data_IF_022994700836
#
_entry.id   IF_022994700836
#
_cell.length_a   1.000
_cell.length_b   1.000
_cell.length_c   1.000
_cell.angle_alpha   90.00
_cell.angle_beta   90.00
_cell.angle_gamma   90.00
#
_symmetry.space_group_name_H-M   'P 1'
#
loop_
_entity.id
_entity.type
_entity.pdbx_description
1 polymer ?
#
# COMPACT_ATOMS: atom_id res chain seq x y z
N UNK A 1 26.57 35.18 23.16
CA UNK A 1 25.94 34.02 22.85
C UNK A 1 25.33 34.69 21.23
N UNK A 2 25.36 33.94 20.22
CA UNK A 2 25.80 33.96 19.08
C UNK A 2 24.43 33.11 18.64
N UNK A 3 23.05 33.16 18.27
CA UNK A 3 22.42 33.20 17.40
C UNK A 3 22.33 32.65 16.17
N UNK A 4 22.63 31.31 15.71
CA UNK A 4 22.63 30.95 14.73
C UNK A 4 21.29 30.78 13.59
N UNK A 5 20.95 31.26 12.38
CA UNK A 5 19.84 31.59 12.06
C UNK A 5 19.99 30.26 11.29
N UNK A 6 18.47 29.40 11.05
CA UNK A 6 18.09 28.44 10.43
C UNK A 6 18.63 28.79 9.50
N UNK A 7 19.37 28.13 8.93
CA UNK A 7 19.55 27.78 7.27
C UNK A 7 18.19 27.17 6.42
N UNK A 8 17.07 27.19 6.00
CA UNK A 8 16.29 26.75 4.84
C UNK A 8 17.31 26.44 3.75
N UNK A 9 17.44 24.74 4.10
CA UNK A 9 17.78 24.22 2.67
C UNK A 9 17.16 24.06 1.72
N UNK A 10 17.49 24.62 0.56
CA UNK A 10 16.59 24.66 -1.18
C UNK A 10 16.58 23.12 -1.46
N UNK A 11 15.05 22.69 -1.77
CA UNK A 11 14.86 21.52 -2.32
C UNK A 11 15.81 21.02 -2.82
N UNK A 12 16.43 19.78 -2.41
CA UNK A 12 17.71 19.67 -3.53
C UNK A 12 16.93 18.25 -4.51
N UNK A 13 17.33 19.05 -6.10
CA UNK A 13 16.41 18.69 -7.05
C UNK A 13 16.73 17.22 -7.30
N UNK A 14 16.26 16.00 -6.73
CA UNK A 14 16.95 14.66 -6.67
C UNK A 14 16.69 13.95 -8.26
N UNK A 15 17.91 13.85 -8.63
CA UNK A 15 18.44 13.70 -10.11
C UNK A 15 18.30 11.91 -10.04
N UNK A 16 18.06 11.10 -8.94
CA UNK A 16 18.29 9.74 -8.77
C UNK A 16 17.35 9.36 -9.73
N UNK A 17 17.13 7.76 -10.55
CA UNK A 17 16.28 6.84 -10.81
C UNK A 17 15.16 6.65 -9.52
N UNK A 18 13.99 6.47 -9.52
CA UNK A 18 13.38 5.76 -8.34
C UNK A 18 13.57 4.11 -8.92
N UNK A 19 13.87 3.44 -7.88
CA UNK A 19 14.14 2.04 -7.72
C UNK A 19 12.82 1.49 -7.37
N UNK A 20 12.84 -0.11 -7.54
CA UNK A 20 11.47 -1.15 -7.52
C UNK A 20 11.37 -0.92 -5.76
N UNK A 21 12.37 -0.85 -5.17
CA UNK A 21 11.90 -0.97 -3.58
C UNK A 21 11.18 0.69 -2.86
N UNK A 22 11.32 1.31 -3.93
CA UNK A 22 10.81 2.79 -3.61
C UNK A 22 9.24 2.76 -4.16
N UNK A 23 8.94 2.14 -5.15
CA UNK A 23 7.32 1.93 -5.10
C UNK A 23 6.70 0.95 -4.53
N UNK A 24 7.49 -0.60 -3.84
CA UNK A 24 7.11 -1.56 -3.15
C UNK A 24 7.07 -0.88 -1.48
N UNK A 25 7.71 0.10 -1.20
CA UNK A 25 7.69 0.91 -0.10
C UNK A 25 6.29 2.04 -0.33
N UNK A 26 5.71 2.70 -0.94
CA UNK A 26 4.83 3.63 -1.70
C UNK A 26 3.60 2.71 -1.86
N UNK A 27 3.57 1.74 -2.96
CA UNK A 27 2.34 0.79 -2.48
C UNK A 27 2.25 0.49 -1.32
N UNK A 28 3.00 -0.12 -0.53
CA UNK A 28 2.38 -0.25 1.12
C UNK A 28 1.60 1.09 1.64
N UNK A 29 2.47 1.76 1.71
CA UNK A 29 1.95 3.04 2.27
C UNK A 29 0.18 3.29 1.85
N UNK A 30 0.15 3.16 0.37
CA UNK A 30 -1.10 3.94 -0.11
C UNK A 30 -2.11 2.94 0.37
N UNK A 31 -1.81 1.47 0.51
CA UNK A 31 -2.78 0.34 0.76
C UNK A 31 -3.17 0.41 2.05
N UNK A 32 -2.47 0.52 3.38
CA UNK A 32 -2.20 1.06 4.41
C UNK A 32 -3.12 2.13 4.63
N UNK A 33 -3.41 3.28 4.20
CA UNK A 33 -4.33 4.39 4.10
C UNK A 33 -5.73 4.07 4.21
N UNK A 34 -6.04 2.73 3.08
CA UNK A 34 -7.13 2.35 3.15
C UNK A 34 -7.83 1.87 5.02
N UNK A 35 -6.82 1.76 5.41
CA UNK A 35 -7.31 1.01 7.10
C UNK A 35 -6.71 1.83 8.11
N UNK A 36 -6.15 3.08 7.76
CA UNK A 36 -6.12 4.19 8.23
C UNK A 36 -6.57 4.09 10.05
N UNK A 37 -8.16 3.77 10.14
CA UNK A 37 -8.80 3.97 11.19
C UNK A 37 -8.09 2.66 12.02
N UNK A 38 -7.89 1.60 11.94
CA UNK A 38 -7.08 0.56 12.53
C UNK A 38 -5.51 0.49 12.83
N UNK A 39 -4.43 0.99 11.79
CA UNK A 39 -3.28 1.22 12.29
C UNK A 39 -2.71 2.72 12.19
N UNK A 40 -2.31 3.22 13.64
CA UNK A 40 -1.56 4.20 13.46
C UNK A 40 -0.23 4.02 12.51
N UNK A 41 -0.22 4.96 11.56
CA UNK A 41 1.07 4.82 10.58
C UNK A 41 2.01 6.03 10.87
N UNK A 42 2.88 5.50 11.72
CA UNK A 42 3.81 6.18 12.32
C UNK A 42 4.92 6.92 11.63
N UNK A 43 5.24 6.01 10.66
CA UNK A 43 6.56 6.81 9.52
C UNK A 43 6.55 5.89 8.35
N UNK A 44 6.99 6.36 7.12
CA UNK A 44 7.49 5.43 6.57
C UNK A 44 9.20 5.90 6.56
N UNK A 45 9.80 4.83 6.35
CA UNK A 45 11.11 4.39 6.22
C UNK A 45 11.88 4.33 5.07
N UNK A 46 12.40 5.49 4.64
CA UNK A 46 13.23 5.47 3.21
C UNK A 46 14.44 4.98 3.85
N UNK A 47 14.76 3.72 3.82
CA UNK A 47 16.19 2.86 4.42
C UNK A 47 16.72 3.15 2.89
N UNK A 48 17.65 4.44 3.04
CA UNK A 48 19.25 4.89 2.73
C UNK A 48 19.80 3.19 2.78
N UNK A 49 20.24 2.58 1.97
CA UNK A 49 21.59 1.71 1.47
C UNK A 49 22.71 2.03 1.71
N UNK A 50 23.33 1.94 2.56
CA UNK A 50 24.78 2.09 1.90
C UNK A 50 24.96 0.56 1.02
N UNK A 51 26.18 0.83 -0.31
CA UNK A 51 25.81 0.20 -1.58
C UNK A 51 26.18 -1.25 -1.03
N UNK A 52 25.55 -2.36 -1.51
CA UNK A 52 25.67 -4.10 -1.88
C UNK A 52 23.86 -4.56 -1.56
N UNK A 53 23.18 -3.91 -1.03
CA UNK A 53 21.84 -4.81 -1.20
C UNK A 53 20.70 -4.16 -1.88
N UNK A 54 19.96 -5.42 -2.14
CA UNK A 54 18.75 -4.74 -2.71
C UNK A 54 17.25 -3.93 -2.05
N UNK A 55 16.96 -2.54 -2.45
CA UNK A 55 16.46 -1.69 -1.12
C UNK A 55 14.87 -2.40 -0.79
N UNK A 56 14.86 -2.99 -0.21
CA UNK A 56 13.17 -2.44 0.28
C UNK A 56 13.11 -1.22 1.85
N UNK A 57 12.09 -0.51 1.16
CA UNK A 57 12.00 0.72 2.16
C UNK A 57 10.85 0.04 3.15
N UNK A 58 11.06 0.81 4.22
CA UNK A 58 10.12 -0.02 5.48
C UNK A 58 8.90 0.70 6.02
N UNK A 59 7.66 0.48 5.76
CA UNK A 59 6.71 1.00 7.02
C UNK A 59 6.49 0.32 8.33
N UNK A 60 6.67 1.16 9.00
CA UNK A 60 6.64 1.67 10.38
C UNK A 60 4.91 1.73 10.73
N UNK A 61 4.02 0.88 10.88
CA UNK A 61 2.77 1.18 11.35
C UNK A 61 2.78 0.35 13.04
N UNK A 62 1.92 1.54 13.81
CA UNK A 62 1.27 0.50 15.01
C UNK A 62 -0.02 0.34 14.95
N UNK A 63 -0.56 -1.01 15.22
CA UNK A 63 -1.94 -1.07 15.26
C UNK A 63 -2.36 -0.58 16.78
N UNK A 64 -3.39 0.51 16.07
CA UNK A 64 -3.67 0.87 16.96
C UNK A 64 -4.92 -0.02 18.64
N UNK A 65 -4.05 0.07 19.72
CA UNK A 65 -4.38 -0.79 20.75
C UNK A 65 -5.90 -1.08 21.61
N UNK A 66 -5.94 0.49 20.74
CA UNK A 66 -7.80 0.91 21.65
C UNK A 66 -8.86 -0.04 21.17
N UNK A 67 -8.73 -0.48 19.85
CA UNK A 67 -9.57 -1.39 18.86
C UNK A 67 -9.37 -2.86 19.59
N UNK A 68 -10.48 -3.48 19.85
CA UNK A 68 -11.12 -4.56 19.60
C UNK A 68 -10.12 -5.32 18.92
N UNK A 69 -9.49 -6.71 18.82
CA UNK A 69 -9.05 -7.81 17.64
C UNK A 69 -10.59 -8.01 16.93
N UNK A 70 -10.58 -6.95 15.67
CA UNK A 70 -11.54 -8.25 14.80
C UNK A 70 -10.73 -8.88 13.90
N UNK A 71 -11.27 -9.93 13.47
CA UNK A 71 -10.43 -10.99 12.13
C UNK A 71 -10.23 -10.38 11.09
N UNK A 72 -11.42 -9.22 10.35
CA UNK A 72 -10.29 -8.97 9.26
C UNK A 72 -9.38 -8.02 8.72
N UNK A 73 -8.37 -7.66 10.38
CA UNK A 73 -7.42 -6.71 10.62
C UNK A 73 -6.08 -8.02 9.69
N UNK A 74 -5.88 -9.10 9.49
CA UNK A 74 -5.49 -10.44 9.11
C UNK A 74 -5.69 -10.00 7.87
N UNK A 75 -6.63 -9.67 7.07
CA UNK A 75 -7.20 -9.52 5.87
C UNK A 75 -6.26 -8.29 5.42
N UNK A 76 -6.61 -7.13 5.98
CA UNK A 76 -5.55 -5.86 5.83
C UNK A 76 -4.81 -5.80 6.00
N UNK A 77 -3.67 -6.39 6.99
CA UNK A 77 -2.48 -6.63 7.00
C UNK A 77 -1.79 -7.41 5.62
N UNK A 78 -3.10 -8.53 5.14
CA UNK A 78 -2.29 -9.48 4.08
C UNK A 78 -2.13 -8.56 2.57
N UNK A 79 -3.17 -7.65 2.99
CA UNK A 79 -3.42 -6.56 1.35
C UNK A 79 -2.09 -5.46 1.60
N UNK A 80 -1.93 -5.07 2.95
CA UNK A 80 -0.68 -4.20 3.15
C UNK A 80 0.60 -5.45 2.30
N UNK A 81 0.96 -6.19 2.89
CA UNK A 81 1.74 -7.22 2.41
C UNK A 81 1.93 -7.56 1.20
N UNK A 82 1.04 -8.09 0.52
CA UNK A 82 0.66 -8.40 -0.69
C UNK A 82 1.10 -7.12 -2.08
N UNK A 83 1.38 -5.95 -1.34
CA UNK A 83 0.80 -4.54 -2.06
C UNK A 83 2.10 -4.58 -2.45
N UNK A 84 3.43 -4.61 -1.85
CA UNK A 84 4.99 -4.54 -2.83
C UNK A 84 4.96 -5.58 -4.04
N UNK A 85 4.48 -6.78 -3.65
CA UNK A 85 4.91 -7.44 -4.59
C UNK A 85 4.14 -7.14 -5.90
N UNK A 86 2.78 -6.84 -5.28
CA UNK A 86 1.92 -6.21 -6.90
C UNK A 86 2.31 -5.08 -7.30
N UNK A 87 3.03 -3.91 -7.06
CA UNK A 87 3.79 -2.96 -7.04
C UNK A 87 5.09 -3.20 -7.46
N UNK A 88 6.05 -3.92 -7.57
CA UNK A 88 7.05 -4.71 -7.94
C UNK A 88 6.59 -5.33 -9.45
N UNK A 89 5.81 -5.90 -9.36
CA UNK A 89 5.64 -6.41 -10.49
C UNK A 89 4.79 -5.47 -11.29
N UNK A 90 3.89 -4.73 -11.30
CA UNK A 90 3.56 -3.53 -12.18
C UNK A 90 5.08 -2.54 -12.48
N UNK A 91 5.84 -2.26 -11.84
CA UNK A 91 7.01 -1.73 -12.40
C UNK A 91 7.98 -2.79 -13.02
N UNK A 92 8.01 -3.45 -12.90
CA UNK A 92 8.89 -4.89 -14.01
C UNK A 92 7.90 -4.83 -15.63
N UNK A 93 6.74 -5.16 -15.37
CA UNK A 93 6.04 -5.67 -16.19
C UNK A 93 5.24 -4.58 -17.17
N UNK A 94 5.06 -2.95 -16.28
CA UNK A 94 4.04 -2.39 -16.86
C UNK A 94 2.63 -2.93 -16.71
N UNK A 95 1.42 -1.55 -16.60
CA UNK A 95 -0.03 -1.43 -15.59
C UNK A 95 -0.56 -2.38 -17.49
N UNK A 96 -0.47 -2.13 -18.42
CA UNK A 96 -0.96 -3.38 -19.37
C UNK A 96 -0.94 -4.21 -19.78
N UNK A 97 0.23 -4.92 -19.44
CA UNK A 97 0.77 -6.50 -19.35
C UNK A 97 0.32 -6.71 -18.01
N UNK A 98 -0.02 -6.17 -16.77
CA UNK A 98 -0.69 -7.04 -15.67
C UNK A 98 -1.74 -6.71 -15.54
N UNK A 99 -2.61 -6.04 -16.67
CA UNK A 99 -4.08 -5.81 -16.73
C UNK A 99 -4.05 -6.85 -17.76
N UNK A 100 -3.75 -7.32 -18.93
CA UNK A 100 -4.32 -8.33 -19.70
C UNK A 100 -4.39 -9.67 -19.19
N UNK A 101 -3.12 -9.81 -18.37
CA UNK A 101 -2.86 -11.26 -17.33
C UNK A 101 -3.28 -11.72 -16.01
N UNK A 102 -3.66 -10.28 -15.24
CA UNK A 102 -4.33 -10.44 -14.24
C UNK A 102 -5.46 -11.75 -13.87
N UNK A 103 -6.28 -11.96 -14.76
CA UNK A 103 -7.70 -12.91 -15.06
C UNK A 103 -6.93 -14.37 -14.52
N UNK A 104 -5.43 -13.88 -15.54
CA UNK A 104 -4.82 -15.78 -15.76
C UNK A 104 -4.04 -16.34 -14.10
N UNK A 105 -4.09 -15.49 -12.77
CA UNK A 105 -3.50 -15.42 -11.58
C UNK A 105 -3.83 -17.13 -11.21
N UNK A 106 -5.07 -17.63 -10.90
CA UNK A 106 -5.02 -18.58 -10.36
C UNK A 106 -4.35 -19.68 -11.39
N UNK A 107 -3.89 -19.40 -12.30
CA UNK A 107 -3.52 -20.84 -13.27
C UNK A 107 -2.11 -20.18 -13.75
N UNK A 108 -1.26 -18.87 -13.43
CA UNK A 108 -0.03 -18.57 -13.97
C UNK A 108 0.38 -17.81 -12.71
N UNK A 109 1.83 -17.88 -11.84
CA UNK A 109 2.44 -16.94 -11.34
C UNK A 109 2.97 -16.17 -11.81
N UNK A 110 3.09 -16.59 -13.21
CA UNK A 110 4.61 -15.70 -13.68
C UNK A 110 4.79 -14.63 -13.89
N UNK A 111 3.66 -14.19 -13.24
CA UNK A 111 3.78 -12.07 -13.67
C UNK A 111 4.11 -11.61 -12.39
N UNK A 112 4.18 -12.46 -11.10
CA UNK A 112 4.33 -12.00 -9.86
C UNK A 112 5.85 -12.01 -9.42
N UNK A 113 6.56 -10.55 -9.70
CA UNK A 113 8.01 -10.67 -9.50
C UNK A 113 8.34 -10.23 -7.76
N UNK A 114 8.65 -11.71 -7.07
CA UNK A 114 9.02 -11.94 -5.65
C UNK A 114 10.25 -11.06 -5.12
N UNK A 115 11.08 -10.75 -6.23
CA UNK A 115 12.45 -9.91 -6.14
C UNK A 115 12.42 -8.75 -4.92
N UNK A 116 13.16 -9.03 -3.89
CA UNK A 116 13.54 -7.86 -3.09
C UNK A 116 12.13 -7.69 -2.00
N UNK A 117 11.28 -8.56 -1.78
CA UNK A 117 10.08 -8.49 -1.38
C UNK A 117 9.53 -10.11 -0.73
N UNK A 118 10.39 -10.82 -0.56
CA UNK A 118 10.29 -12.26 -0.03
C UNK A 118 9.92 -12.76 1.22
N UNK A 119 10.25 -11.41 2.57
CA UNK A 119 9.79 -11.03 3.72
C UNK A 119 8.11 -10.96 3.52
N UNK A 120 7.72 -10.23 2.28
CA UNK A 120 6.36 -9.43 2.96
C UNK A 120 5.72 -10.73 2.33
N UNK A 121 6.35 -11.19 1.12
CA UNK A 121 5.32 -12.82 0.50
C UNK A 121 5.30 -13.56 2.07
N UNK A 122 6.63 -13.26 2.44
CA UNK A 122 6.54 -14.95 3.54
C UNK A 122 5.37 -14.18 4.82
N UNK A 123 4.95 -12.95 5.40
CA UNK A 123 3.95 -12.47 6.40
C UNK A 123 2.80 -13.13 5.79
N UNK A 124 2.43 -12.64 4.43
CA UNK A 124 1.23 -12.24 3.59
C UNK A 124 0.43 -13.74 3.71
N UNK A 125 1.39 -14.96 3.57
CA UNK A 125 1.19 -16.44 3.93
C UNK A 125 0.91 -16.56 4.78
N UNK A 126 1.50 -16.43 6.17
CA UNK A 126 1.39 -16.15 7.32
C UNK A 126 -0.07 -15.88 7.89
N UNK A 127 -1.12 -14.67 7.39
CA UNK A 127 -1.48 -13.64 7.07
C UNK A 127 -3.25 -14.39 6.50
N UNK A 128 -2.84 -15.31 5.60
CA UNK A 128 -3.37 -16.16 4.42
C UNK A 128 -4.36 -17.00 5.78
N UNK A 129 -3.52 -17.91 6.29
CA UNK A 129 -4.26 -18.48 7.39
C UNK A 129 -5.36 -18.66 8.24
N UNK A 130 -5.09 -17.15 9.20
CA UNK A 130 -6.44 -16.99 10.00
C UNK A 130 -7.29 -16.28 9.29
N UNK A 131 -7.25 -15.40 8.15
CA UNK A 131 -8.26 -15.12 7.53
C UNK A 131 -9.28 -16.08 6.65
N UNK A 132 -8.38 -17.63 6.29
CA UNK A 132 -9.30 -18.38 5.70
C UNK A 132 -9.97 -19.61 6.98
N UNK A 133 -9.40 -18.84 7.99
CA UNK A 133 -10.23 -19.90 9.07
C UNK A 133 -11.43 -18.87 9.45
N UNK A 134 -11.40 -17.82 9.56
CA UNK A 134 -12.28 -16.86 9.72
C UNK A 134 -13.44 -16.87 9.34
N UNK A 135 -13.37 -16.51 7.63
CA UNK A 135 -14.37 -16.86 6.78
C UNK A 135 -14.22 -18.17 6.22
N UNK A 136 -13.97 -18.95 6.45
CA UNK A 136 -14.10 -20.41 6.06
C UNK A 136 -13.65 -20.68 4.84
N UNK A 137 -12.97 -19.61 4.46
CA UNK A 137 -12.30 -19.92 3.02
C UNK A 137 -11.34 -20.55 2.75
N UNK A 138 -11.11 -21.55 1.58
CA UNK A 138 -9.84 -21.78 0.95
C UNK A 138 -8.56 -21.26 1.12
N UNK A 139 -7.70 -21.43 1.80
CA UNK A 139 -6.29 -20.62 1.99
C UNK A 139 -6.13 -19.97 0.72
N UNK A 140 -5.74 -21.23 -0.22
CA UNK A 140 -5.51 -20.52 -2.25
C UNK A 140 -6.40 -19.40 -2.49
N UNK A 141 -7.82 -19.56 -1.82
CA UNK A 141 -8.78 -18.99 -2.79
C UNK A 141 -8.79 -17.20 -1.87
N UNK A 142 -8.40 -17.41 -0.33
CA UNK A 142 -7.40 -16.48 -0.20
C UNK A 142 -6.58 -15.44 -0.31
N UNK A 143 -5.35 -16.67 -0.69
CA UNK A 143 -3.92 -15.65 -1.53
C UNK A 143 -4.91 -15.39 -2.97
N UNK A 144 -5.31 -15.74 -3.46
CA UNK A 144 -6.03 -15.21 -4.96
C UNK A 144 -6.78 -14.04 -4.99
N UNK A 145 -7.79 -13.60 -3.92
CA UNK A 145 -8.57 -12.77 -3.97
C UNK A 145 -7.80 -11.72 -3.03
N UNK A 146 -6.79 -12.15 -2.61
CA UNK A 146 -5.93 -10.92 -1.63
C UNK A 146 -4.86 -10.13 -3.17
N UNK A 147 -4.33 -10.77 -3.32
CA UNK A 147 -3.43 -10.79 -4.38
C UNK A 147 -4.29 -9.79 -5.95
N UNK A 148 -5.74 -10.13 -6.11
CA UNK A 148 -6.53 -10.00 -7.66
C UNK A 148 -6.97 -8.18 -6.89
N UNK A 149 -7.54 -8.48 -5.49
CA UNK A 149 -7.80 -7.24 -4.95
C UNK A 149 -6.80 -6.25 -4.78
N UNK A 150 -5.64 -6.63 -4.40
CA UNK A 150 -4.23 -5.45 -4.39
C UNK A 150 -4.32 -4.46 -6.15
N UNK A 151 -4.26 -5.92 -6.94
CA UNK A 151 -3.72 -5.38 -8.77
C UNK A 151 -5.02 -4.41 -8.93
N UNK A 152 -6.26 -5.31 -8.90
CA UNK A 152 -7.60 -3.93 -8.90
C UNK A 152 -7.24 -2.65 -8.30
N UNK A 153 -6.82 -2.61 -7.32
CA UNK A 153 -6.52 -1.15 -6.46
C UNK A 153 -5.68 -0.21 -6.96
N UNK A 154 -4.76 -1.42 -7.48
CA UNK A 154 -3.36 -0.44 -8.44
C UNK A 154 -3.93 0.28 -9.37
N UNK A 155 -4.63 -0.75 -10.28
CA UNK A 155 -5.54 0.18 -11.22
C UNK A 155 -6.62 1.06 -11.32
N UNK A 156 -6.84 0.91 -10.26
CA UNK A 156 -8.33 2.47 -10.34
C UNK A 156 -7.56 3.60 -10.23
N UNK A 157 -8.18 4.45 -10.79
CA UNK A 157 -7.74 5.71 -11.09
C UNK A 157 -7.27 6.71 -10.28
N UNK A 158 -6.23 6.88 -10.44
CA UNK A 158 -5.39 8.33 -9.58
C UNK A 158 -4.45 7.41 -8.45
N UNK A 159 -4.65 6.33 -8.39
CA UNK A 159 -3.98 5.17 -7.32
C UNK A 159 -2.57 4.72 -7.53
N UNK A 160 -2.16 4.82 -9.10
CA UNK A 160 -1.15 4.64 -9.46
C UNK A 160 -0.01 6.08 -9.78
N UNK A 161 -0.91 6.68 -9.80
CA UNK A 161 -0.58 8.30 -9.80
C UNK A 161 0.30 8.86 -8.02
N UNK A 162 -0.77 8.45 -7.50
CA UNK A 162 -0.56 8.37 -5.67
C UNK A 162 0.82 7.54 -5.38
N UNK A 163 1.11 6.30 -5.62
CA UNK A 163 2.24 5.63 -5.55
C UNK A 163 3.56 6.13 -6.18
N UNK A 164 3.26 7.01 -7.22
CA UNK A 164 4.66 7.30 -7.79
C UNK A 164 4.81 9.22 -7.30
N UNK A 165 3.55 9.39 -6.57
CA UNK A 165 3.53 10.55 -5.89
C UNK A 165 4.72 10.40 -4.59
N UNK A 166 4.01 9.30 -3.55
CA UNK A 166 5.06 8.74 -2.57
C UNK A 166 6.06 8.08 -3.02
N UNK A 167 6.22 7.27 -4.10
CA UNK A 167 7.88 7.17 -4.62
C UNK A 167 8.73 8.32 -4.54
N UNK A 168 8.25 9.18 -5.27
CA UNK A 168 8.80 10.42 -5.53
C UNK A 168 9.59 11.00 -4.25
N UNK A 169 8.39 11.13 -3.22
CA UNK A 169 8.74 11.70 -2.15
C UNK A 169 9.66 11.32 -1.04
N UNK A 170 9.67 9.83 -1.01
CA UNK A 170 10.24 9.27 -0.55
C UNK A 170 11.84 8.84 -1.30
N UNK A 171 12.50 9.29 -2.73
CA UNK A 171 13.20 9.13 -2.86
C UNK A 171 14.06 10.00 -2.95
N UNK A 172 13.28 11.21 -2.81
CA UNK A 172 14.36 12.71 -2.41
C UNK A 172 14.00 13.48 -1.08
N UNK A 173 13.57 12.44 -0.09
CA UNK A 173 13.96 12.36 1.10
C UNK A 173 15.39 12.38 1.37
N UNK A 174 15.84 13.77 2.05
CA UNK A 174 17.24 13.37 2.75
C UNK A 174 17.17 12.68 4.16
N UNK A 175 15.93 13.01 4.92
CA UNK A 175 15.62 11.87 6.40
C UNK A 175 15.45 10.77 5.65
N UNK A 176 15.89 10.00 6.52
CA UNK A 176 15.98 8.51 6.91
C UNK A 176 14.11 8.12 6.75
N UNK A 177 13.79 8.99 7.67
CA UNK A 177 12.35 8.97 7.77
C UNK A 177 11.84 10.01 7.18
N UNK A 178 10.45 9.77 6.41
CA UNK A 178 9.55 10.57 6.04
C UNK A 178 8.45 10.46 7.19
N UNK A 179 7.76 11.64 8.18
CA UNK A 179 6.78 11.62 8.90
C UNK A 179 5.72 11.78 7.89
N UNK A 180 4.75 10.88 8.42
CA UNK A 180 3.11 10.29 8.15
C UNK A 180 2.59 12.04 7.68
N UNK A 181 2.38 12.61 8.06
CA UNK A 181 1.73 14.21 8.18
C UNK A 181 2.44 14.50 7.37
N UNK A 182 3.49 14.88 7.14
CA UNK A 182 4.19 15.47 6.13
C UNK A 182 3.75 15.25 4.79
N UNK A 183 3.91 13.83 4.38
CA UNK A 183 3.25 13.36 3.41
C UNK A 183 1.60 13.28 3.10
N UNK A 184 1.24 13.45 3.89
CA UNK A 184 -0.40 13.67 3.95
C UNK A 184 -1.30 14.71 3.75
N UNK A 185 -0.31 16.50 4.24
CA UNK A 185 -0.45 17.31 3.77
C UNK A 185 0.06 17.48 2.52
N UNK A 186 1.12 17.30 1.82
CA UNK A 186 1.66 17.34 0.51
C UNK A 186 0.76 16.49 -0.68
N UNK A 187 0.06 15.28 0.25
CA UNK A 187 -0.91 14.93 -0.87
C UNK A 187 -2.09 15.50 -1.23
N UNK A 188 -2.80 16.24 0.24
CA UNK A 188 -3.96 17.20 0.05
C UNK A 188 -3.54 18.54 -0.78
N UNK A 189 -2.85 18.51 -1.22
CA UNK A 189 -2.36 19.91 -1.89
C UNK A 189 -2.53 19.45 -3.32
N UNK A 190 -2.80 18.04 -4.13
CA UNK A 190 -2.52 17.78 -5.10
C UNK A 190 -3.98 17.43 -5.90
N UNK A 191 -4.19 17.87 -7.16
CA UNK A 191 -5.58 18.22 -7.83
C UNK A 191 -6.02 16.52 -7.99
N UNK A 192 -5.29 15.47 -7.70
CA UNK A 192 -5.51 14.04 -7.60
C UNK A 192 -6.62 13.61 -6.30
N UNK A 193 -6.03 14.05 -5.19
CA UNK A 193 -6.21 14.10 -4.32
C UNK A 193 -8.26 13.62 -4.12
N UNK A 194 -8.97 14.25 -4.14
CA UNK A 194 -10.07 14.06 -4.43
C UNK A 194 -10.60 12.88 -4.57
N UNK A 195 -10.35 12.34 -6.09
CA UNK A 195 -10.17 10.88 -6.80
C UNK A 195 -9.77 9.78 -5.83
N UNK A 196 -8.60 10.27 -5.77
CA UNK A 196 -7.88 9.09 -4.54
C UNK A 196 -8.79 8.80 -3.27
N UNK A 197 -9.08 9.67 -2.83
CA UNK A 197 -9.74 9.46 -0.92
C UNK A 197 -11.39 8.58 -1.78
N UNK A 198 -11.77 9.05 -2.70
CA UNK A 198 -12.60 8.15 -3.13
C UNK A 198 -12.42 7.02 -3.66
N UNK A 199 -11.57 6.32 -4.36
CA UNK A 199 -10.94 5.47 -4.96
C UNK A 199 -10.68 4.70 -3.43
N UNK A 200 -10.40 5.12 -2.26
CA UNK A 200 -9.86 4.30 -1.15
C UNK A 200 -11.30 3.70 -0.68
N UNK A 201 -12.37 4.61 -0.42
CA UNK A 201 -13.89 4.23 -0.40
C UNK A 201 -14.59 3.05 -0.89
N UNK A 202 -14.37 3.20 -2.42
CA UNK A 202 -14.56 2.27 -3.27
C UNK A 202 -13.78 1.05 -3.31
N UNK A 203 -12.96 1.09 -2.80
CA UNK A 203 -11.78 -0.19 -2.91
C UNK A 203 -12.25 -0.96 -1.46
N UNK A 204 -12.71 -0.10 0.00
CA UNK A 204 -13.20 -0.80 0.72
C UNK A 204 -14.36 -1.61 0.55
N UNK A 205 -15.79 -0.50 0.15
CA UNK A 205 -16.99 -0.99 -0.25
C UNK A 205 -17.25 -2.30 -0.86
N UNK A 206 -16.10 -2.56 -2.39
CA UNK A 206 -15.80 -3.41 -3.14
C UNK A 206 -15.30 -4.70 -2.63
N UNK A 207 -13.96 -4.30 -1.58
CA UNK A 207 -13.85 -5.54 -0.84
C UNK A 207 -14.72 -6.18 0.12
N UNK A 208 -15.42 -5.49 1.39
CA UNK A 208 -15.94 -5.82 2.19
C UNK A 208 -17.92 -5.06 1.83
N UNK A 209 -18.26 -5.74 1.22
CA UNK A 209 -19.77 -5.52 0.42
C UNK A 209 -21.01 -5.49 2.02
N UNK A 210 -20.64 -6.46 2.74
CA UNK A 210 -21.57 -6.58 3.52
C UNK A 210 -20.83 -6.22 5.04
N UNK A 211 -19.99 -5.39 4.92
CA UNK A 211 -19.67 -4.23 5.84
C UNK A 211 -20.78 -3.32 6.66
N UNK A 212 -20.91 -2.91 7.75
CA UNK A 212 -22.20 -1.82 8.25
C UNK A 212 -22.65 -0.93 6.87
N UNK A 213 -20.93 -0.40 6.26
CA UNK A 213 -21.56 0.84 5.99
C UNK A 213 -21.74 0.23 4.34
N UNK A 214 -21.14 -1.11 3.82
CA UNK A 214 -21.62 -1.50 2.57
C UNK A 214 -23.61 -1.75 2.53
N UNK A 215 -23.92 -2.57 3.56
CA UNK A 215 -25.06 -2.38 3.71
C UNK A 215 -25.80 -2.05 3.58
N UNK A 216 -25.90 -0.51 4.15
CA UNK A 216 -26.24 1.03 3.92
C UNK A 216 -26.34 1.39 2.96
N UNK A 217 -25.12 1.14 2.52
CA UNK A 217 -25.18 1.43 0.78
C UNK A 217 -26.17 0.73 0.09
N UNK A 218 -26.70 -0.85 -0.04
CA UNK A 218 -27.33 -1.28 -0.56
C UNK A 218 -28.98 -1.65 -0.52
N UNK A 219 -28.91 -1.42 1.27
CA UNK A 219 -30.19 -1.02 1.40
C UNK A 219 -30.68 0.15 1.00
N UNK A 220 -31.50 0.88 0.40
CA UNK A 220 -32.12 1.64 0.01
C UNK A 220 -32.70 2.24 1.77
N UNK A 221 -33.58 2.89 1.85
CA UNK A 221 -34.17 3.41 3.11
C UNK A 221 -35.20 2.30 3.17
N UNK A 222 -35.38 1.31 4.76
CA UNK A 222 -36.71 0.76 5.27
C UNK A 222 -37.00 2.06 5.70
N UNK A 223 -37.64 3.24 4.87
CA UNK A 223 -38.51 4.07 5.34
C UNK A 223 -40.32 3.19 6.01
#
# INVERSE_FOLDING_TARGET
>A
MQLSIFSVQEPVACKKPLDQGTFMAAAQFVMALNFAAEFELLSLSALNIQTGMAKKGGLVFVRNGKLKMHPGIYDHLALVSISSICAGSIYIHGRDEIAAEILNLPYSEGILNLAGAEEDYMAFKRLCSPVSRFFLLHTKKVQWSAILSVFRFLMMDGIWDVVNFVAGKLHCSDADVLACTQLLESMQEQEWYPVFHQSLRDFYASRYPLSKDGLVSELPEMA
#
